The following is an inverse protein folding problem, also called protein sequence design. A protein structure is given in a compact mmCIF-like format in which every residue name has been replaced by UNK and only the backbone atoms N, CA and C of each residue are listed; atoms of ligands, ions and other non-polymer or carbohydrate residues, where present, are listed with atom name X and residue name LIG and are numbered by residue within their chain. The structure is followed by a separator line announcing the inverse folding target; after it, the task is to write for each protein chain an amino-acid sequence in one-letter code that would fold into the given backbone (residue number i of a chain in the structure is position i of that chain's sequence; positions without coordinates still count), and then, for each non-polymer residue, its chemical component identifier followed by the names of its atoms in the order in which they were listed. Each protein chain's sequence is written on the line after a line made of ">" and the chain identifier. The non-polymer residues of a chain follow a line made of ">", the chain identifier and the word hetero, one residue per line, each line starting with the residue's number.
data_IF_133174776963
#
_entry.id   IF_133174776963
#
_cell.length_a   1.000
_cell.length_b   1.000
_cell.length_c   1.000
_cell.angle_alpha   90.00
_cell.angle_beta   90.00
_cell.angle_gamma   90.00
#
_symmetry.space_group_name_H-M   'P 1'
#
loop_
_entity.id
_entity.type
_entity.pdbx_description
1 polymer ?
#
# COMPACT_ATOMS: atom_id res chain seq x y z
N UNK A 1 55.48 4.72 23.09
CA UNK A 1 54.39 5.02 22.15
C UNK A 1 53.78 6.55 22.39
N UNK A 2 53.85 7.65 21.58
CA UNK A 2 53.38 8.93 21.79
C UNK A 2 51.50 8.75 20.91
N UNK A 3 50.59 8.81 21.76
CA UNK A 3 49.38 8.58 21.03
C UNK A 3 49.20 9.94 19.94
N UNK A 4 49.61 9.91 18.64
CA UNK A 4 48.66 11.11 17.86
C UNK A 4 47.54 11.09 17.58
N UNK A 5 46.85 12.15 18.29
CA UNK A 5 45.35 12.56 17.30
C UNK A 5 45.27 12.40 16.29
N UNK A 6 44.58 11.74 15.32
CA UNK A 6 43.72 11.88 14.13
C UNK A 6 42.90 12.47 13.80
N UNK A 7 42.94 13.82 13.00
CA UNK A 7 41.70 14.75 12.88
C UNK A 7 41.24 14.44 11.80
N UNK A 8 40.30 13.84 11.47
CA UNK A 8 39.29 14.06 9.87
C UNK A 8 38.83 15.16 9.82
N UNK A 9 38.92 15.68 8.65
CA UNK A 9 37.98 16.90 8.21
C UNK A 9 36.14 16.63 7.89
N UNK A 10 35.68 16.93 8.80
CA UNK A 10 34.47 16.36 8.59
C UNK A 10 33.99 16.99 6.98
N UNK A 11 32.68 15.80 6.51
CA UNK A 11 32.37 15.66 5.08
C UNK A 11 33.25 14.80 4.49
N UNK A 12 32.40 14.50 3.00
CA UNK A 12 33.13 13.69 2.01
C UNK A 12 33.67 14.72 1.04
N UNK A 13 35.01 14.31 0.39
CA UNK A 13 35.64 15.37 -0.70
C UNK A 13 36.03 14.43 -1.67
N UNK A 14 35.22 15.17 -2.76
CA UNK A 14 35.26 13.84 -3.90
C UNK A 14 36.12 14.62 -4.94
N UNK A 15 36.52 15.90 -5.02
CA UNK A 15 37.22 17.06 -5.80
C UNK A 15 39.11 16.67 -6.16
N UNK A 16 39.24 15.32 -4.89
CA UNK A 16 40.42 15.66 -4.81
C UNK A 16 40.51 13.79 -4.68
N UNK A 17 42.06 13.56 -5.43
CA UNK A 17 42.15 11.96 -5.42
C UNK A 17 42.42 11.58 -3.90
N UNK A 18 42.10 10.24 -4.16
CA UNK A 18 42.76 9.59 -2.05
C UNK A 18 44.03 9.56 -1.70
N UNK A 19 45.11 9.56 -2.91
CA UNK A 19 45.78 9.90 -2.23
C UNK A 19 46.28 11.02 -2.14
N UNK A 20 45.66 12.40 -2.44
CA UNK A 20 45.94 13.48 -1.51
C UNK A 20 45.87 13.60 -0.23
N UNK A 21 45.76 12.82 0.30
CA UNK A 21 45.32 12.75 1.79
C UNK A 21 46.42 13.04 2.76
N UNK A 22 47.75 12.99 2.26
CA UNK A 22 48.72 12.81 2.96
C UNK A 22 49.19 14.24 3.17
N UNK A 23 49.17 15.10 1.99
CA UNK A 23 49.39 16.58 1.73
C UNK A 23 48.35 17.63 2.94
N UNK A 24 46.84 17.43 2.58
CA UNK A 24 45.79 17.68 3.30
C UNK A 24 44.97 17.47 4.36
N UNK A 25 45.44 16.43 5.25
CA UNK A 25 45.29 16.01 6.23
C UNK A 25 44.17 14.56 5.58
N UNK A 26 43.91 14.10 7.02
CA UNK A 26 42.79 13.31 6.48
C UNK A 26 41.50 13.48 6.25
N UNK A 27 41.22 12.81 5.25
CA UNK A 27 39.46 13.00 4.66
C UNK A 27 38.37 12.00 3.95
N UNK A 28 37.29 12.08 4.42
CA UNK A 28 36.46 11.12 3.63
C UNK A 28 36.43 11.36 2.42
N UNK A 29 35.95 10.32 1.47
CA UNK A 29 36.57 9.92 0.40
C UNK A 29 34.75 9.73 -0.50
N UNK A 30 34.43 9.35 0.51
CA UNK A 30 33.00 7.86 0.31
C UNK A 30 32.28 7.91 1.75
N UNK A 31 31.09 8.39 1.78
CA UNK A 31 30.15 8.08 3.15
C UNK A 31 29.14 7.52 2.33
N UNK A 32 28.39 6.88 3.21
CA UNK A 32 26.99 5.71 3.06
C UNK A 32 26.21 5.61 4.23
N UNK A 33 25.19 6.31 4.40
CA UNK A 33 24.41 6.57 5.39
C UNK A 33 24.58 7.28 6.80
N UNK A 34 25.57 7.75 6.65
CA UNK A 34 26.46 9.07 7.56
C UNK A 34 26.07 10.33 7.45
N UNK A 35 26.06 10.99 8.74
CA UNK A 35 25.91 11.99 8.63
C UNK A 35 26.85 12.41 9.56
N UNK A 36 27.07 14.00 9.70
CA UNK A 36 28.67 14.12 10.31
C UNK A 36 27.54 15.73 11.28
N UNK A 37 28.12 15.44 12.55
CA UNK A 37 27.81 15.89 13.36
C UNK A 37 28.76 16.52 14.58
N UNK A 38 28.61 17.98 14.66
CA UNK A 38 29.85 18.39 15.33
C UNK A 38 31.35 17.96 14.54
N UNK A 39 31.08 17.75 13.75
CA UNK A 39 32.35 17.56 12.78
C UNK A 39 32.89 15.60 13.25
N UNK A 40 32.05 14.97 13.62
CA UNK A 40 32.32 13.53 13.82
C UNK A 40 30.93 12.76 12.82
N UNK A 41 31.54 12.09 12.22
CA UNK A 41 30.31 11.18 11.21
C UNK A 41 29.71 10.45 12.09
N UNK A 42 28.72 10.46 12.51
CA UNK A 42 27.44 9.46 12.71
C UNK A 42 26.23 9.00 11.86
N UNK A 43 26.76 7.51 12.19
CA UNK A 43 25.47 6.82 11.74
C UNK A 43 23.74 7.34 11.30
N UNK A 44 23.32 7.52 10.39
CA UNK A 44 21.94 8.02 9.57
C UNK A 44 20.71 6.67 10.47
N UNK A 45 20.37 6.86 11.27
CA UNK A 45 19.55 5.76 11.51
C UNK A 45 18.38 5.02 10.02
N UNK A 46 18.34 4.07 9.78
CA UNK A 46 17.42 3.48 8.61
C UNK A 46 15.95 4.15 8.72
N UNK A 47 15.27 4.05 7.65
CA UNK A 47 13.75 4.15 7.72
C UNK A 47 13.29 2.63 8.77
N UNK A 48 12.70 2.65 9.32
CA UNK A 48 11.85 1.39 10.32
C UNK A 48 10.71 1.60 9.50
N UNK A 49 9.79 0.29 9.27
CA UNK A 49 8.08 0.02 8.66
C UNK A 49 7.53 0.34 10.57
N UNK A 50 6.69 1.30 10.27
CA UNK A 50 5.94 1.80 11.49
C UNK A 50 4.74 0.01 11.29
N UNK A 51 4.83 -0.76 11.97
CA UNK A 51 3.83 -1.70 12.26
C UNK A 51 2.74 -1.23 12.78
N UNK A 52 2.65 -0.23 13.62
CA UNK A 52 1.61 0.02 14.84
C UNK A 52 0.76 0.92 14.71
N UNK A 53 -0.14 1.30 13.26
CA UNK A 53 -1.43 1.88 13.52
C UNK A 53 -2.79 0.98 14.16
N UNK A 54 -3.39 1.44 15.58
CA UNK A 54 -4.03 1.12 15.59
C UNK A 54 -5.34 0.81 15.14
N UNK A 55 -6.26 -0.13 14.99
CA UNK A 55 -7.39 0.07 14.16
C UNK A 55 -8.58 0.19 15.62
N UNK A 56 -9.48 0.91 15.77
CA UNK A 56 -10.56 1.58 16.88
C UNK A 56 -10.68 1.17 17.97
N UNK A 57 -10.39 0.07 18.30
CA UNK A 57 -10.69 -0.53 20.14
C UNK A 57 -9.92 -2.36 20.05
N UNK A 58 -9.23 -2.68 18.86
CA UNK A 58 -8.33 -3.74 19.50
C UNK A 58 -7.12 -3.75 18.81
N UNK A 59 -6.46 -3.92 19.55
CA UNK A 59 -4.87 -4.29 18.67
C UNK A 59 -4.32 -5.17 17.81
N UNK A 60 -5.16 -4.72 16.74
CA UNK A 60 -4.66 -5.14 15.28
C UNK A 60 -3.95 -4.03 14.42
N UNK A 61 -2.53 -4.61 14.25
CA UNK A 61 -2.18 -3.91 13.35
C UNK A 61 -2.61 -3.70 11.87
N UNK A 62 -3.41 -2.77 11.49
CA UNK A 62 -3.52 -2.52 10.23
C UNK A 62 -2.18 -1.58 9.09
N UNK A 63 -1.78 -2.41 7.98
CA UNK A 63 -0.97 -2.27 7.35
C UNK A 63 -1.87 -1.09 5.99
N UNK A 64 -1.11 0.14 5.82
CA UNK A 64 -1.46 0.52 4.68
C UNK A 64 -1.65 0.26 3.67
N UNK A 65 -2.40 0.51 2.32
CA UNK A 65 -3.34 -0.67 1.97
C UNK A 65 -2.71 -0.15 0.28
N UNK A 66 -2.53 -0.41 -0.96
CA UNK A 66 -1.99 0.41 -1.79
C UNK A 66 -0.87 1.26 -1.90
N UNK A 67 -0.27 1.45 -3.26
CA UNK A 67 1.19 2.56 -3.19
C UNK A 67 0.46 3.71 -3.15
N UNK A 68 1.45 4.35 -1.48
CA UNK A 68 1.33 5.69 -1.72
C UNK A 68 1.25 6.71 -2.35
N UNK A 69 0.15 7.58 -2.53
CA UNK A 69 0.38 9.00 -3.62
C UNK A 69 0.52 10.40 -3.05
N UNK A 70 -0.16 10.83 -2.22
CA UNK A 70 -0.35 12.03 -1.46
C UNK A 70 -0.44 11.70 0.46
N UNK A 71 0.33 12.64 0.57
CA UNK A 71 0.25 12.92 2.37
C UNK A 71 -0.29 14.07 2.50
N UNK A 72 -1.03 14.38 3.54
CA UNK A 72 -1.17 15.92 3.83
C UNK A 72 -1.50 16.01 5.43
N UNK A 73 -0.81 16.86 6.14
CA UNK A 73 -0.74 16.80 7.54
C UNK A 73 -1.65 18.40 7.71
N UNK A 74 -1.84 18.38 8.60
CA UNK A 74 -2.78 19.40 9.22
C UNK A 74 -3.14 19.63 10.96
N UNK A 75 -3.45 20.27 11.69
CA UNK A 75 -4.38 20.30 13.21
C UNK A 75 -5.50 20.99 12.80
N UNK A 76 -6.54 19.79 13.39
CA UNK A 76 -7.58 20.49 13.37
C UNK A 76 -7.82 21.77 14.26
N UNK A 77 -8.76 22.24 13.63
CA UNK A 77 -8.93 23.72 14.91
C UNK A 77 -10.02 23.42 15.94
N UNK A 78 -10.83 22.29 16.10
CA UNK A 78 -12.00 21.57 16.71
C UNK A 78 -11.29 21.25 18.19
N UNK A 79 -10.48 20.11 17.64
CA UNK A 79 -9.59 19.91 19.22
C UNK A 79 -8.26 20.32 19.12
N UNK A 80 -7.50 21.11 18.12
CA UNK A 80 -6.27 20.75 18.33
C UNK A 80 -5.34 19.68 17.92
N UNK A 81 -6.00 18.66 17.56
CA UNK A 81 -4.96 17.57 17.36
C UNK A 81 -4.19 17.34 16.06
N UNK A 82 -3.01 16.92 16.27
CA UNK A 82 -2.58 16.87 14.99
C UNK A 82 -2.99 15.54 14.03
N UNK A 83 -3.50 15.89 12.61
CA UNK A 83 -3.77 14.76 11.52
C UNK A 83 -2.93 14.79 10.39
N UNK A 84 -3.25 13.62 10.09
CA UNK A 84 -2.39 13.11 8.67
C UNK A 84 -3.14 12.05 7.63
N UNK A 85 -3.90 12.89 6.10
CA UNK A 85 -4.57 12.28 5.77
C UNK A 85 -3.29 11.57 4.85
N UNK A 86 -3.28 9.83 4.39
CA UNK A 86 -2.75 9.40 3.52
C UNK A 86 -4.10 8.65 2.38
N UNK A 87 -4.12 9.56 0.89
CA UNK A 87 -4.19 8.61 -0.17
C UNK A 87 -3.45 7.84 -0.23
N UNK A 88 -3.31 6.50 -1.42
CA UNK A 88 -3.02 5.46 -1.48
C UNK A 88 -3.44 5.69 -3.14
N UNK A 89 -3.41 4.35 -3.33
CA UNK A 89 -3.81 3.86 -5.45
C UNK A 89 -5.28 3.78 -5.01
N UNK A 90 -5.79 2.70 -3.68
CA UNK A 90 -7.01 2.11 -3.74
C UNK A 90 -7.37 2.91 -2.38
N UNK A 91 -7.01 3.03 -1.50
CA UNK A 91 -7.92 4.04 0.17
C UNK A 91 -6.98 5.04 0.02
N UNK A 92 -8.33 5.55 1.08
CA UNK A 92 -7.49 7.26 1.81
C UNK A 92 -8.13 7.20 3.01
N UNK A 93 -6.57 6.86 3.87
CA UNK A 93 -6.56 7.06 5.56
C UNK A 93 -6.74 8.53 5.94
N UNK A 94 -7.03 8.60 7.44
CA UNK A 94 -6.73 9.81 8.32
C UNK A 94 -6.56 9.05 9.96
N UNK A 95 -4.65 9.76 9.81
CA UNK A 95 -4.19 8.87 11.02
C UNK A 95 -4.39 9.82 12.09
N UNK A 96 -5.27 9.84 13.26
CA UNK A 96 -5.05 10.58 14.45
C UNK A 96 -4.67 9.53 15.72
N UNK A 97 -3.95 10.19 16.85
CA UNK A 97 -3.67 9.58 17.78
C UNK A 97 -2.58 8.63 17.26
N UNK A 98 -2.22 8.34 16.89
CA UNK A 98 -1.82 6.57 16.18
C UNK A 98 -2.50 5.80 15.77
N UNK A 99 -4.11 6.45 16.05
CA UNK A 99 -5.39 4.91 15.32
C UNK A 99 -5.48 5.63 13.72
N UNK A 100 -5.09 4.67 12.54
CA UNK A 100 -5.27 4.57 11.30
C UNK A 100 -6.69 4.46 10.98
N UNK A 101 -7.70 5.42 10.66
CA UNK A 101 -8.99 5.78 9.90
C UNK A 101 -9.14 5.45 8.39
N UNK A 102 -10.04 4.58 7.81
CA UNK A 102 -10.21 4.12 6.38
C UNK A 102 -11.38 5.04 6.52
N UNK A 103 -11.02 5.87 5.30
CA UNK A 103 -12.03 6.75 5.26
C UNK A 103 -12.61 7.01 3.82
N UNK A 104 -12.07 5.74 3.08
CA UNK A 104 -12.03 5.36 1.49
C UNK A 104 -13.55 5.63 1.16
N UNK A 105 -13.97 6.54 0.13
CA UNK A 105 -15.82 6.78 0.01
C UNK A 105 -16.22 5.03 -0.60
N UNK A 106 -16.67 4.57 -0.44
CA UNK A 106 -17.83 3.62 -0.77
C UNK A 106 -18.74 4.06 -1.42
N UNK A 107 -19.38 3.60 -2.48
CA UNK A 107 -20.30 4.05 -3.06
C UNK A 107 -21.39 3.02 -2.50
N UNK A 108 -21.48 1.55 -2.71
CA UNK A 108 -22.45 0.90 -2.20
C UNK A 108 -21.44 -0.12 -1.67
N UNK A 109 -21.92 -1.34 -1.00
CA UNK A 109 -21.42 -2.60 -0.12
C UNK A 109 -22.30 -3.65 -0.24
N UNK A 110 -22.19 -4.60 -1.38
CA UNK A 110 -22.99 -5.60 -1.50
C UNK A 110 -22.33 -7.01 -0.77
N UNK A 111 -23.28 -7.10 1.12
CA UNK A 111 -22.72 -7.98 2.06
C UNK A 111 -23.20 -9.78 1.54
N UNK A 112 -22.38 -10.39 2.02
CA UNK A 112 -22.85 -11.96 2.11
C UNK A 112 -23.38 -12.45 0.94
N UNK A 113 -23.18 -11.89 -0.01
CA UNK A 113 -23.01 -12.70 -1.91
C UNK A 113 -22.72 -14.29 -1.45
N UNK A 114 -23.91 -15.28 -2.09
CA UNK A 114 -23.60 -16.28 -2.03
C UNK A 114 -22.81 -16.83 -3.35
N UNK A 115 -21.99 -17.33 -3.53
CA UNK A 115 -21.38 -17.59 -4.71
C UNK A 115 -21.67 -17.00 -6.15
N UNK A 116 -21.25 -15.73 -6.05
CA UNK A 116 -21.96 -14.70 -7.08
C UNK A 116 -20.91 -14.68 -8.26
N UNK A 117 -19.85 -15.39 -8.59
CA UNK A 117 -18.93 -15.40 -9.53
C UNK A 117 -19.09 -16.36 -10.52
N UNK A 118 -18.99 -16.00 -11.96
CA UNK A 118 -19.09 -17.57 -12.98
C UNK A 118 -17.70 -16.78 -13.76
N UNK A 119 -17.13 -18.25 -13.87
CA UNK A 119 -16.08 -18.36 -15.01
C UNK A 119 -16.63 -19.16 -16.35
N UNK A 120 -15.49 -19.08 -17.63
CA UNK A 120 -15.82 -19.54 -18.77
C UNK A 120 -14.07 -20.06 -18.95
N UNK A 121 -14.00 -21.15 -18.92
CA UNK A 121 -12.52 -21.98 -19.77
C UNK A 121 -12.06 -21.25 -20.47
N UNK A 122 -10.89 -20.96 -20.65
CA UNK A 122 -9.93 -19.92 -21.60
C UNK A 122 -10.23 -18.47 -21.27
N UNK A 123 -11.14 -18.61 -20.68
CA UNK A 123 -11.08 -16.79 -20.29
C UNK A 123 -11.11 -16.08 -19.24
N UNK A 124 -10.23 -14.36 -19.70
CA UNK A 124 -9.90 -13.76 -18.00
C UNK A 124 -11.14 -13.27 -17.40
N UNK A 125 -12.19 -13.34 -18.07
CA UNK A 125 -13.31 -12.09 -17.65
C UNK A 125 -14.25 -13.53 -16.94
N UNK A 126 -14.32 -12.68 -16.10
CA UNK A 126 -15.23 -13.09 -14.30
C UNK A 126 -16.80 -12.45 -14.55
N UNK A 127 -17.79 -12.97 -14.80
CA UNK A 127 -18.71 -12.37 -14.61
C UNK A 127 -19.11 -12.35 -13.30
N UNK A 128 -19.94 -10.85 -12.34
CA UNK A 128 -20.49 -11.45 -10.89
C UNK A 128 -22.15 -11.35 -10.97
N UNK A 129 -22.74 -11.88 -10.41
CA UNK A 129 -23.87 -11.58 -9.95
C UNK A 129 -24.14 -11.15 -8.90
N UNK A 130 -24.81 -9.68 -8.56
CA UNK A 130 -25.00 -8.72 -7.99
C UNK A 130 -26.25 -7.91 -8.36
N UNK A 131 -27.66 -8.20 -7.22
CA UNK A 131 -28.43 -7.86 -7.30
C UNK A 131 -28.90 -6.54 -7.37
N UNK A 132 -29.37 -5.36 -8.12
CA UNK A 132 -29.20 -4.61 -7.80
C UNK A 132 -28.14 -3.55 -7.53
N UNK A 133 -27.21 -3.66 -8.15
CA UNK A 133 -25.64 -3.38 -7.75
C UNK A 133 -25.27 -1.59 -7.84
N UNK A 134 -26.02 -0.81 -9.03
CA UNK A 134 -26.14 0.31 -9.18
C UNK A 134 -24.70 1.17 -9.51
N UNK A 135 -23.93 -0.09 -10.09
CA UNK A 135 -22.23 0.34 -10.57
C UNK A 135 -23.11 0.78 -12.07
N UNK A 136 -21.50 1.40 -12.42
CA UNK A 136 -21.46 1.81 -13.88
C UNK A 136 -20.61 1.45 -14.34
N UNK A 137 -20.06 1.14 -16.23
CA UNK A 137 -18.94 0.70 -16.89
C UNK A 137 -17.85 2.10 -16.43
N UNK A 138 -16.78 1.31 -15.66
CA UNK A 138 -15.49 1.69 -15.46
C UNK A 138 -15.08 2.31 -14.00
N UNK A 139 -16.68 1.86 -12.78
CA UNK A 139 -16.50 1.46 -11.65
C UNK A 139 -15.62 0.61 -11.49
N UNK A 140 -14.92 0.55 -10.10
CA UNK A 140 -14.23 -0.01 -9.56
C UNK A 140 -14.98 -1.21 -8.16
N UNK A 141 -14.71 -1.82 -8.16
CA UNK A 141 -14.86 -2.99 -7.23
C UNK A 141 -13.47 -3.78 -6.53
N UNK A 142 -13.74 -3.77 -5.29
CA UNK A 142 -13.07 -5.32 -4.18
C UNK A 142 -13.93 -6.19 -4.26
N UNK A 143 -12.98 -7.06 -3.97
CA UNK A 143 -13.84 -8.59 -3.52
C UNK A 143 -13.06 -8.50 -2.18
N UNK A 144 -13.67 -9.22 -1.02
CA UNK A 144 -13.31 -9.53 0.19
C UNK A 144 -14.29 -10.90 0.60
N UNK A 145 -13.02 -11.55 1.15
CA UNK A 145 -13.49 -13.00 1.54
C UNK A 145 -13.81 -13.92 0.34
N UNK A 146 -13.66 -13.50 -0.96
CA UNK A 146 -13.83 -14.33 -2.48
C UNK A 146 -12.93 -15.78 -1.60
N UNK A 147 -13.28 -17.07 -2.73
CA UNK A 147 -12.43 -18.28 -2.33
C UNK A 147 -12.18 -18.61 -4.28
N UNK A 148 -11.18 -19.26 -4.06
CA UNK A 148 -10.45 -19.37 -5.21
C UNK A 148 -12.03 -20.46 -6.44
N UNK A 149 -11.90 -19.93 -7.70
CA UNK A 149 -13.14 -20.22 -8.32
C UNK A 149 -12.50 -20.75 -10.29
N UNK A 150 -12.48 -21.73 -10.72
CA UNK A 150 -12.65 -21.85 -11.91
C UNK A 150 -10.73 -21.92 -12.06
N UNK A 151 -10.08 -22.09 -11.25
CA UNK A 151 -8.55 -21.93 -11.46
C UNK A 151 -8.13 -20.86 -11.36
N UNK A 152 -8.75 -19.72 -10.75
CA UNK A 152 -8.15 -18.15 -10.03
C UNK A 152 -8.02 -18.30 -8.84
N UNK A 153 -7.06 -17.82 -8.15
CA UNK A 153 -6.73 -18.17 -6.63
C UNK A 153 -7.62 -17.07 -6.09
N UNK A 154 -8.10 -17.38 -4.38
CA UNK A 154 -8.39 -16.11 -3.76
C UNK A 154 -7.63 -15.22 -3.52
N UNK A 155 -6.05 -15.32 -3.44
CA UNK A 155 -4.62 -14.00 -3.53
C UNK A 155 -5.61 -13.00 -5.05
N UNK A 156 -5.23 -14.11 -6.18
CA UNK A 156 -5.89 -12.71 -7.27
C UNK A 156 -7.23 -12.09 -7.05
N UNK A 157 -7.95 -12.55 -6.92
CA UNK A 157 -9.48 -12.14 -6.38
C UNK A 157 -9.73 -11.13 -5.50
N UNK A 158 -9.08 -11.35 -4.26
CA UNK A 158 -9.21 -10.40 -3.29
C UNK A 158 -7.97 -9.18 -3.36
N UNK A 159 -7.72 -9.07 -4.59
CA UNK A 159 -6.60 -8.06 -4.72
C UNK A 159 -7.65 -6.51 -4.14
N UNK A 160 -6.26 -6.02 -3.26
CA UNK A 160 -6.72 -4.34 -2.70
C UNK A 160 -6.98 -3.38 -3.67
N UNK A 161 -6.21 -3.58 -5.24
CA UNK A 161 -6.40 -2.38 -6.25
C UNK A 161 -7.58 -2.76 -6.39
N UNK A 162 -8.47 -3.70 -6.76
CA UNK A 162 -9.67 -3.94 -7.18
C UNK A 162 -9.79 -4.24 -8.61
N UNK A 163 -10.88 -4.22 -9.19
CA UNK A 163 -11.35 -4.58 -10.47
C UNK A 163 -12.15 -3.46 -11.04
N UNK A 164 -11.51 -2.55 -12.30
CA UNK A 164 -12.47 -2.19 -13.11
C UNK A 164 -13.62 -3.10 -13.78
N UNK A 165 -14.71 -2.25 -13.92
CA UNK A 165 -15.90 -3.58 -14.05
C UNK A 165 -16.56 -2.64 -15.40
N UNK A 166 -16.84 -3.46 -16.38
CA UNK A 166 -17.77 -3.26 -17.24
C UNK A 166 -19.32 -4.20 -16.87
N UNK A 167 -20.29 -2.85 -16.84
CA UNK A 167 -21.93 -3.55 -16.73
C UNK A 167 -22.45 -4.32 -17.69
N UNK A 168 -23.03 -5.44 -17.30
CA UNK A 168 -23.74 -6.04 -18.58
C UNK A 168 -25.31 -5.76 -18.04
N UNK A 169 -26.12 -5.84 -16.65
CA UNK A 169 -26.99 -5.71 -16.71
C UNK A 169 -27.34 -4.96 -14.98
N UNK A 170 -28.54 -4.51 -14.80
CA UNK A 170 -28.42 -3.66 -13.45
C UNK A 170 -27.92 -4.83 -12.17
N UNK A 171 -28.33 -6.06 -12.19
CA UNK A 171 -27.99 -7.43 -11.41
C UNK A 171 -26.40 -8.07 -11.90
N UNK A 172 -26.12 -7.34 -12.58
CA UNK A 172 -24.71 -7.97 -13.09
C UNK A 172 -23.58 -7.34 -14.36
N UNK A 173 -22.76 -7.49 -13.69
CA UNK A 173 -21.60 -7.02 -13.96
C UNK A 173 -20.16 -8.01 -14.33
N UNK A 174 -19.40 -7.49 -15.57
CA UNK A 174 -17.93 -8.54 -15.20
C UNK A 174 -16.66 -7.52 -14.92
N UNK A 175 -15.78 -8.09 -14.88
CA UNK A 175 -14.44 -7.74 -14.81
C UNK A 175 -13.13 -8.60 -14.92
N UNK A 176 -12.37 -7.90 -15.47
CA UNK A 176 -10.34 -8.58 -16.32
C UNK A 176 -10.17 -9.23 -15.37
N UNK A 177 -9.86 -10.71 -15.13
CA UNK A 177 -8.59 -11.72 -13.81
C UNK A 177 -7.28 -11.35 -14.94
N UNK A 178 -6.53 -10.90 -14.14
CA UNK A 178 -4.83 -10.96 -14.47
C UNK A 178 -4.66 -12.58 -14.62
N UNK A 179 -5.18 -13.77 -13.99
CA UNK A 179 -5.20 -15.03 -14.48
C UNK A 179 -6.19 -15.83 -15.23
N UNK A 180 -5.82 -16.48 -16.20
CA UNK A 180 -6.73 -17.31 -16.95
C UNK A 180 -7.64 -18.30 -16.06
N UNK A 181 -9.19 -18.69 -16.50
CA UNK A 181 -9.59 -19.61 -16.46
C UNK A 181 -9.44 -21.00 -16.77
N UNK A 182 -8.96 -21.80 -15.70
CA UNK A 182 -8.83 -23.42 -16.61
C UNK A 182 -10.18 -24.29 -16.23
N UNK A 183 -11.18 -23.50 -16.02
CA UNK A 183 -12.85 -24.49 -15.97
C UNK A 183 -13.75 -23.73 -15.88
N UNK A 184 -15.03 -23.93 -16.80
CA UNK A 184 -16.42 -23.40 -16.47
C UNK A 184 -16.67 -23.62 -15.54
N UNK A 185 -17.35 -22.41 -14.36
CA UNK A 185 -18.07 -22.69 -13.17
C UNK A 185 -19.12 -21.54 -13.59
N UNK A 186 -20.04 -22.12 -13.39
CA UNK A 186 -21.73 -21.14 -13.19
C UNK A 186 -22.14 -20.30 -12.23
N UNK A 187 -21.32 -20.69 -10.76
CA UNK A 187 -21.75 -20.01 -9.82
C UNK A 187 -20.81 -20.49 -8.87
N UNK A 188 -19.57 -19.86 -8.06
CA UNK A 188 -18.35 -19.99 -7.00
C UNK A 188 -18.17 -18.70 -6.78
N UNK A 189 -17.11 -18.74 -6.18
CA UNK A 189 -16.47 -17.82 -5.14
C UNK A 189 -16.64 -17.92 -3.90
N UNK A 190 -17.49 -18.57 -3.09
CA UNK A 190 -17.44 -18.46 -1.69
C UNK A 190 -18.93 -17.61 -1.43
N UNK A 191 -19.30 -17.16 -0.11
CA UNK A 191 -19.52 -16.35 0.24
C UNK A 191 -18.37 -15.18 0.65
N UNK A 192 -19.46 -14.01 0.27
CA UNK A 192 -18.29 -12.64 0.16
C UNK A 192 -18.72 -11.54 0.17
N UNK A 193 -17.90 -10.41 0.45
CA UNK A 193 -18.37 -8.88 0.26
C UNK A 193 -17.74 -8.03 -0.75
N UNK A 194 -18.79 -7.14 -1.33
CA UNK A 194 -18.08 -6.60 -2.27
C UNK A 194 -18.64 -4.79 -2.22
N UNK A 195 -17.41 -4.27 -2.06
CA UNK A 195 -16.91 -2.73 -1.98
C UNK A 195 -16.56 -1.59 -3.23
#
# INVERSE_FOLDING_TARGET
>A
MSLRLLKFRPGVVKDITEYSAGKNGPFYVDSNLVRFVNGYPKKIGGWQQEDYFRTTSTSTTTLVQGKPKKMIFWRSLDDGADRIALGTSSHLYILKADVLYDITPLRKTSSSLSNPLATTNGSTTVTVTDTSHGAVTGDYVVLDSATAIGGISADTLNRVEGYEITKITDNSYSFVSPDTASSTVASGGGTMNIK
#
